data_IF_945518754492
#
_entry.id   IF_945518754492
#
_cell.length_a   1.000
_cell.length_b   1.000
_cell.length_c   1.000
_cell.angle_alpha   90.00
_cell.angle_beta   90.00
_cell.angle_gamma   90.00
#
_symmetry.space_group_name_H-M   'P 1'
#
loop_
_entity.id
_entity.type
_entity.pdbx_description
1 polymer ?
#
# COMPACT_ATOMS: atom_id res chain seq x y z
N UNK A 1 -13.57 22.92 0.34
CA UNK A 1 -13.26 21.28 -0.99
C UNK A 1 -12.82 20.36 0.42
N UNK A 2 -13.40 19.17 0.37
CA UNK A 2 -12.42 18.08 1.22
C UNK A 2 -11.86 17.02 -0.18
N UNK A 3 -10.58 16.90 0.28
CA UNK A 3 -10.24 16.05 0.21
C UNK A 3 -9.93 14.70 0.45
N UNK A 4 -9.79 13.64 0.39
CA UNK A 4 -9.47 12.06 0.65
C UNK A 4 -7.56 12.00 0.35
N UNK A 5 -7.14 12.58 1.67
CA UNK A 5 -5.59 12.07 1.45
C UNK A 5 -5.46 11.08 1.15
N UNK A 6 -4.37 10.80 0.18
CA UNK A 6 -3.93 9.19 -0.09
C UNK A 6 -2.64 9.15 0.94
N UNK A 7 -3.18 8.69 1.91
CA UNK A 7 -2.33 8.17 2.71
C UNK A 7 -0.98 7.32 1.80
N UNK A 8 -1.54 6.34 1.56
CA UNK A 8 -0.28 5.75 1.34
C UNK A 8 1.02 6.12 -0.07
N UNK A 9 0.25 7.27 -0.53
CA UNK A 9 1.14 7.97 -1.46
C UNK A 9 2.17 8.91 -0.77
N UNK A 10 1.41 9.36 0.25
CA UNK A 10 2.60 10.05 1.07
C UNK A 10 3.05 9.80 1.63
N UNK A 11 3.23 8.43 2.48
CA UNK A 11 3.77 7.32 2.82
C UNK A 11 5.26 7.25 2.19
N UNK A 12 5.01 6.96 0.52
CA UNK A 12 6.05 6.71 -0.33
C UNK A 12 6.75 7.96 -0.73
N UNK A 13 6.44 9.31 -0.21
CA UNK A 13 6.55 10.43 -0.68
C UNK A 13 7.60 10.65 0.51
N UNK A 14 7.33 10.28 1.28
CA UNK A 14 8.35 10.54 2.89
C UNK A 14 9.28 9.65 2.48
N UNK A 15 8.94 8.13 1.97
CA UNK A 15 10.45 7.20 1.80
C UNK A 15 11.27 8.05 1.22
N UNK A 16 10.51 8.82 -0.27
CA UNK A 16 11.54 9.38 -1.48
C UNK A 16 12.24 10.34 -1.07
N UNK A 17 11.75 11.26 -0.38
CA UNK A 17 12.59 12.54 0.42
C UNK A 17 13.23 12.18 1.36
N UNK A 18 13.64 10.73 2.14
CA UNK A 18 14.07 10.75 3.31
C UNK A 18 15.25 9.92 2.52
N UNK A 19 16.59 10.99 2.38
CA UNK A 19 17.93 10.52 1.41
C UNK A 19 18.88 9.70 2.75
N UNK A 20 18.36 9.28 3.89
CA UNK A 20 19.38 8.22 4.60
C UNK A 20 18.99 7.03 3.63
N UNK A 21 20.36 6.04 3.54
CA UNK A 21 20.46 4.71 3.35
C UNK A 21 19.83 3.76 5.03
N UNK A 22 18.67 4.14 5.33
CA UNK A 22 18.14 3.33 6.88
C UNK A 22 16.96 2.75 6.27
N UNK A 23 17.71 1.23 5.71
CA UNK A 23 16.76 0.29 5.36
C UNK A 23 15.29 0.19 6.49
N UNK A 24 15.63 0.19 7.81
CA UNK A 24 14.77 -0.43 8.46
C UNK A 24 13.65 0.84 8.89
N UNK A 25 13.71 1.66 8.71
CA UNK A 25 12.82 3.16 8.31
C UNK A 25 11.92 3.07 6.45
N UNK A 26 13.07 2.61 5.70
CA UNK A 26 12.13 2.57 4.55
C UNK A 26 10.92 1.13 4.48
N UNK A 27 11.21 0.30 4.68
CA UNK A 27 10.85 -1.01 5.10
C UNK A 27 9.28 -0.61 5.72
N UNK A 28 9.34 -0.22 7.16
CA UNK A 28 8.47 0.21 7.69
C UNK A 28 7.17 1.10 7.42
N UNK A 29 7.65 2.24 6.37
CA UNK A 29 7.32 3.17 5.62
C UNK A 29 6.86 2.35 4.50
N UNK A 30 7.41 1.83 3.37
CA UNK A 30 6.91 1.01 2.61
C UNK A 30 5.75 0.52 2.68
N UNK A 31 5.90 -0.56 3.85
CA UNK A 31 4.91 -1.69 3.99
C UNK A 31 3.67 -0.96 5.08
N UNK A 32 3.94 0.01 5.37
CA UNK A 32 2.81 1.13 5.57
C UNK A 32 2.18 1.73 5.02
N UNK A 33 2.73 1.96 3.29
CA UNK A 33 2.30 2.46 2.86
C UNK A 33 0.93 1.98 1.76
N UNK A 34 1.59 0.67 1.23
CA UNK A 34 0.92 -0.20 1.34
C UNK A 34 -0.80 -0.97 1.88
N UNK A 35 -0.56 -0.95 3.02
CA UNK A 35 -1.52 -1.05 4.03
C UNK A 35 -2.59 0.14 4.14
N UNK A 36 -2.18 1.68 3.81
CA UNK A 36 -2.61 2.60 3.61
C UNK A 36 -3.00 2.85 2.68
N UNK A 37 -2.37 1.98 1.52
CA UNK A 37 -3.14 2.16 0.01
C UNK A 37 -4.40 1.88 0.02
N UNK A 38 -4.89 0.19 0.58
CA UNK A 38 -5.97 -0.39 1.07
C UNK A 38 -6.84 0.57 1.80
N UNK A 39 -6.38 1.30 2.72
CA UNK A 39 -7.62 2.02 3.72
C UNK A 39 -7.97 3.25 2.35
N UNK A 40 -6.87 3.74 1.99
CA UNK A 40 -7.44 4.96 0.65
C UNK A 40 -8.39 4.21 -0.03
N UNK A 41 -8.40 3.08 -0.66
CA UNK A 41 -9.20 2.17 -1.77
C UNK A 41 -10.83 2.43 -1.25
N UNK A 42 -10.38 1.82 -0.29
CA UNK A 42 -11.95 2.11 1.10
C UNK A 42 -12.55 3.05 0.92
N UNK A 43 -11.58 4.14 1.36
CA UNK A 43 -12.70 5.49 2.39
C UNK A 43 -12.88 6.04 0.93
N UNK A 44 -12.34 6.09 -0.37
CA UNK A 44 -12.71 6.61 -1.58
C UNK A 44 -14.24 6.12 -2.28
N UNK A 45 -14.40 4.63 -1.75
CA UNK A 45 -15.64 3.90 -1.83
C UNK A 45 -16.72 5.15 -1.26
N UNK A 46 -16.18 4.58 0.47
CA UNK A 46 -17.18 5.56 1.08
C UNK A 46 -17.54 6.26 1.55
N UNK A 47 -16.69 7.33 1.10
CA UNK A 47 -16.68 8.61 0.64
C UNK A 47 -17.65 8.86 -0.77
N UNK A 48 -17.84 8.14 -1.69
CA UNK A 48 -18.22 8.29 -2.85
C UNK A 48 -19.91 7.57 -2.48
N UNK A 49 -20.07 7.05 -1.89
CA UNK A 49 -21.18 6.31 -1.39
C UNK A 49 -22.17 7.13 0.12
N UNK A 50 -21.62 8.28 0.22
CA UNK A 50 -22.28 8.85 1.44
C UNK A 50 -23.22 10.05 1.09
N UNK A 51 -24.25 9.60 1.49
CA UNK A 51 -25.42 10.52 1.04
C UNK A 51 -25.15 11.75 1.51
N UNK A 52 -25.02 12.80 0.20
CA UNK A 52 -25.40 14.04 0.18
C UNK A 52 -26.53 14.96 0.82
N UNK A 53 -26.54 16.15 1.76
CA UNK A 53 -27.76 16.39 2.01
C UNK A 53 -28.14 17.54 0.92
N UNK A 54 -29.28 17.26 0.50
CA UNK A 54 -29.41 18.70 -0.65
C UNK A 54 -30.57 19.57 -0.10
N UNK A 55 -30.93 20.72 -0.11
CA UNK A 55 -32.21 21.65 0.73
C UNK A 55 -32.85 21.43 -0.84
N UNK A 56 -34.24 21.10 -1.07
CA UNK A 56 -35.33 20.99 -1.40
C UNK A 56 -35.72 22.91 -1.69
N UNK A 57 -35.99 23.43 -2.92
CA UNK A 57 -36.17 24.81 -2.91
C UNK A 57 -37.81 25.14 -1.85
N UNK A 58 -37.55 25.85 -1.06
CA UNK A 58 -38.82 26.70 -0.66
C UNK A 58 -39.72 26.92 -1.52
N UNK A 59 -40.99 26.33 -1.05
CA UNK A 59 -42.28 27.04 -1.92
C UNK A 59 -43.08 27.92 -1.01
N UNK A 60 -43.81 28.46 -1.42
CA UNK A 60 -44.85 29.63 -0.79
C UNK A 60 -45.82 28.04 0.19
N UNK A 61 -45.96 27.11 -0.31
CA UNK A 61 -46.87 26.12 0.10
C UNK A 61 -46.11 24.91 0.91
N UNK A 62 -44.95 24.49 0.99
CA UNK A 62 -43.73 23.72 1.30
C UNK A 62 -42.52 24.18 2.23
N UNK A 63 -42.54 23.77 3.79
CA UNK A 63 -41.30 24.20 4.72
C UNK A 63 -40.33 23.93 3.89
N UNK A 64 -38.86 24.03 3.40
CA UNK A 64 -37.67 23.80 3.41
C UNK A 64 -37.08 22.31 4.21
N UNK A 65 -37.16 21.34 3.08
CA UNK A 65 -36.84 19.93 3.57
C UNK A 65 -35.54 19.37 3.35
N UNK A 66 -34.73 18.99 3.97
CA UNK A 66 -33.63 18.17 4.12
C UNK A 66 -33.73 16.58 3.51
N UNK A 67 -33.54 16.31 2.30
CA UNK A 67 -33.86 15.41 1.61
C UNK A 67 -31.91 14.97 2.01
N UNK A 68 -31.80 13.91 1.70
CA UNK A 68 -30.34 12.73 1.28
C UNK A 68 -30.76 12.38 0.04
N UNK A 69 -29.99 12.34 -0.92
CA UNK A 69 -29.57 11.83 -2.43
C UNK A 69 -28.25 10.84 -2.17
N UNK A 70 -28.54 9.32 -2.63
CA UNK A 70 -27.28 9.13 -2.49
C UNK A 70 -26.02 9.49 -3.31
N UNK A 71 -24.64 8.80 -2.60
CA UNK A 71 -23.80 9.80 -2.98
C UNK A 71 -23.31 9.21 -4.33
N UNK A 72 -22.43 10.49 -5.12
CA UNK A 72 -22.01 10.41 -6.52
C UNK A 72 -21.06 10.81 -6.38
N UNK A 73 -19.91 10.88 -7.83
CA UNK A 73 -18.80 11.40 -8.00
C UNK A 73 -19.36 12.42 -9.59
N UNK A 74 -19.11 13.64 -9.22
CA UNK A 74 -18.81 14.00 -10.54
C UNK A 74 -17.66 13.75 -11.70
N UNK A 75 -17.62 13.39 -12.73
CA UNK A 75 -16.49 12.83 -13.74
C UNK A 75 -16.73 13.48 -14.88
N UNK A 76 -15.97 14.55 -15.31
CA UNK A 76 -15.80 15.74 -16.19
C UNK A 76 -17.20 16.47 -16.06
N UNK A 77 -18.51 16.09 -16.93
CA UNK A 77 -19.75 16.67 -16.81
C UNK A 77 -20.82 15.93 -16.46
N UNK A 78 -20.37 14.83 -15.93
CA UNK A 78 -21.27 13.75 -15.81
C UNK A 78 -21.14 13.20 -14.48
N UNK A 79 -22.67 12.63 -13.89
CA UNK A 79 -22.85 12.19 -12.20
C UNK A 79 -23.10 10.98 -12.30
N UNK A 80 -21.68 10.23 -12.06
CA UNK A 80 -21.27 8.97 -11.84
C UNK A 80 -21.40 8.40 -10.72
N UNK A 81 -22.24 6.93 -10.34
CA UNK A 81 -22.83 6.62 -9.24
C UNK A 81 -21.86 5.22 -9.27
N UNK A 82 -22.01 4.79 -7.99
CA UNK A 82 -21.71 3.70 -7.49
C UNK A 82 -22.42 2.31 -8.38
N UNK A 83 -21.93 1.61 -8.89
CA UNK A 83 -22.26 0.37 -9.83
C UNK A 83 -22.45 -0.91 -9.33
N UNK A 84 -23.18 -1.66 -9.34
CA UNK A 84 -23.52 -3.42 -8.94
C UNK A 84 -21.94 -3.66 -8.00
N UNK A 85 -20.96 -3.80 -9.32
CA UNK A 85 -19.61 -4.54 -9.44
C UNK A 85 -18.40 -3.51 -8.45
N UNK A 86 -18.52 -2.15 -8.57
CA UNK A 86 -18.37 -1.54 -7.57
C UNK A 86 -18.84 -1.88 -5.93
N UNK A 87 -19.75 -1.90 -5.85
CA UNK A 87 -20.43 -2.22 -4.64
C UNK A 87 -19.61 -3.87 -3.97
N UNK A 88 -19.71 -4.43 -5.53
CA UNK A 88 -19.34 -5.61 -4.95
C UNK A 88 -17.85 -5.96 -4.26
N UNK A 89 -16.67 -4.66 -5.30
CA UNK A 89 -15.52 -4.54 -4.93
C UNK A 89 -15.57 -3.59 -3.10
N UNK A 90 -16.09 -2.50 -3.09
CA UNK A 90 -16.21 -2.09 -2.01
C UNK A 90 -16.27 -3.23 -0.66
N UNK A 91 -18.17 -3.80 -1.10
CA UNK A 91 -17.83 -5.35 0.04
C UNK A 91 -16.47 -6.06 0.43
N UNK A 92 -16.26 -6.07 -0.66
CA UNK A 92 -15.04 -7.24 -0.32
C UNK A 92 -13.52 -6.62 0.15
N UNK A 93 -13.42 -4.94 0.03
CA UNK A 93 -12.23 -3.84 0.70
C UNK A 93 -13.09 -4.29 2.09
N UNK A 94 -14.09 -3.71 2.90
CA UNK A 94 -14.93 -3.56 3.83
C UNK A 94 -14.81 -5.30 4.48
N UNK A 95 -14.45 -6.39 3.78
CA UNK A 95 -14.33 -7.68 4.48
C UNK A 95 -12.79 -7.75 4.57
N UNK A 96 -11.93 -6.94 4.23
CA UNK A 96 -10.29 -7.08 4.10
C UNK A 96 -10.01 -6.49 5.95
N UNK A 97 -10.94 -5.85 6.30
CA UNK A 97 -10.39 -5.32 7.87
C UNK A 97 -9.65 -5.59 8.42
N UNK A 98 -9.53 -6.74 8.91
CA UNK A 98 -9.88 -7.66 10.12
C UNK A 98 -8.97 -8.22 9.96
N UNK A 99 -7.92 -8.24 8.47
CA UNK A 99 -7.00 -9.60 8.15
C UNK A 99 -5.58 -8.91 8.45
N UNK A 100 -4.50 -9.77 7.90
CA UNK A 100 -3.29 -9.44 8.19
C UNK A 100 -2.85 -8.51 6.80
N UNK A 101 -1.83 -7.53 6.34
CA UNK A 101 -1.63 -6.90 5.19
C UNK A 101 -1.71 -8.23 4.00
N UNK A 102 -0.48 -9.25 4.06
CA UNK A 102 -0.19 -10.04 3.05
C UNK A 102 -1.81 -11.09 2.88
N UNK A 103 -2.37 -10.93 3.86
CA UNK A 103 -4.11 -12.24 3.65
C UNK A 103 -4.93 -11.37 2.65
N UNK A 104 -4.84 -9.64 3.21
CA UNK A 104 -5.84 -8.65 2.91
C UNK A 104 -5.64 -8.98 1.01
N UNK A 105 -4.03 -8.77 0.76
CA UNK A 105 -3.79 -8.48 -0.80
C UNK A 105 -3.89 -10.18 -1.56
N UNK A 106 -3.59 -11.32 -0.57
CA UNK A 106 -4.01 -12.84 -1.34
C UNK A 106 -5.69 -12.94 -1.66
N UNK A 107 -6.02 -12.42 -0.30
CA UNK A 107 -8.01 -12.82 -0.67
C UNK A 107 -8.39 -11.51 -1.99
N UNK A 108 -7.85 -10.18 -2.47
CA UNK A 108 -7.99 -9.56 -2.96
C UNK A 108 -7.43 -9.97 -4.62
N UNK A 109 -6.65 -10.69 -4.87
CA UNK A 109 -5.77 -11.02 -5.65
C UNK A 109 -6.69 -12.00 -6.51
N UNK A 110 -7.03 -13.09 -5.33
CA UNK A 110 -8.05 -14.50 -6.15
C UNK A 110 -9.23 -13.69 -6.13
N UNK A 111 -9.66 -12.37 -5.48
CA UNK A 111 -11.03 -12.03 -6.10
C UNK A 111 -11.10 -10.98 -7.24
N UNK A 112 -9.92 -10.86 -7.81
CA UNK A 112 -9.96 -9.69 -9.12
C UNK A 112 -9.21 -10.52 -9.83
N UNK A 113 -8.30 -11.37 -9.99
CA UNK A 113 -7.44 -11.61 -11.27
C UNK A 113 -7.93 -13.51 -11.33
N UNK A 114 -8.82 -14.08 -12.27
CA UNK A 114 -9.17 -15.31 -12.47
C UNK A 114 -8.19 -16.32 -12.62
N UNK A 115 -7.48 -17.22 -11.78
CA UNK A 115 -6.82 -18.38 -11.96
C UNK A 115 -5.56 -17.73 -11.38
N UNK A 116 -5.35 -16.94 -10.59
CA UNK A 116 -4.46 -16.16 -9.78
C UNK A 116 -3.06 -17.40 -8.83
N UNK A 117 -2.50 -17.57 -8.51
CA UNK A 117 -1.95 -18.65 -8.18
C UNK A 117 -0.45 -17.91 -7.55
N UNK A 118 -0.43 -17.71 -6.19
CA UNK A 118 0.54 -17.27 -5.23
C UNK A 118 1.83 -17.84 -5.44
N UNK A 119 1.99 -19.28 -6.27
CA UNK A 119 3.80 -19.36 -6.46
C UNK A 119 4.11 -18.72 -8.15
N UNK A 120 3.48 -17.91 -8.62
CA UNK A 120 3.52 -17.41 -9.73
C UNK A 120 3.80 -16.16 -9.99
N UNK A 121 3.34 -15.32 -8.98
CA UNK A 121 3.31 -14.36 -8.82
C UNK A 121 4.42 -13.63 -7.84
N UNK A 122 5.01 -12.74 -8.21
CA UNK A 122 6.56 -12.31 -8.05
C UNK A 122 6.16 -11.10 -7.17
N UNK A 123 4.80 -10.07 -7.57
CA UNK A 123 4.65 -8.80 -6.86
C UNK A 123 4.44 -9.30 -5.49
N UNK A 124 3.34 -10.54 -5.64
CA UNK A 124 2.71 -11.15 -4.01
C UNK A 124 4.08 -11.51 -2.94
N UNK A 125 4.98 -12.67 -3.84
CA UNK A 125 5.90 -13.16 -3.41
C UNK A 125 6.98 -11.73 -2.59
N UNK A 126 7.05 -10.76 -3.17
CA UNK A 126 7.86 -9.61 -2.84
C UNK A 126 7.21 -8.73 -1.35
N UNK A 127 5.40 -8.75 -1.50
CA UNK A 127 4.98 -8.01 -0.41
C UNK A 127 5.10 -9.44 0.83
N UNK A 128 4.98 -10.91 0.36
CA UNK A 128 5.81 -11.76 1.59
C UNK A 128 6.73 -11.05 2.38
N UNK A 129 8.20 -11.07 1.04
CA UNK A 129 9.26 -10.36 1.89
C UNK A 129 9.32 -9.29 2.96
N UNK A 130 8.76 -8.34 2.25
CA UNK A 130 8.39 -7.28 3.05
C UNK A 130 7.53 -6.77 4.31
N UNK A 131 6.41 -7.89 4.17
CA UNK A 131 5.79 -8.10 5.52
C UNK A 131 6.61 -9.14 6.05
N UNK A 132 7.17 -9.86 6.03
CA UNK A 132 7.89 -10.85 6.70
C UNK A 132 9.33 -9.73 7.52
N UNK A 133 9.83 -9.58 6.75
CA UNK A 133 10.91 -8.29 7.38
C UNK A 133 10.40 -7.13 8.19
N UNK A 134 9.46 -6.28 7.78
CA UNK A 134 8.88 -5.46 8.98
C UNK A 134 8.50 -6.29 10.14
N UNK A 135 7.66 -7.71 10.24
CA UNK A 135 7.75 -8.14 11.34
C UNK A 135 8.74 -8.02 12.29
N UNK A 136 10.03 -8.74 11.43
CA UNK A 136 10.89 -9.29 12.24
C UNK A 136 11.46 -8.14 12.82
N UNK A 137 11.60 -6.32 12.38
CA UNK A 137 12.10 -5.25 12.84
C UNK A 137 10.74 -4.80 14.06
N UNK A 138 9.63 -4.89 13.96
CA UNK A 138 8.74 -4.52 14.74
C UNK A 138 8.66 -5.11 16.06
N UNK A 139 8.39 -6.78 15.75
CA UNK A 139 8.34 -7.40 16.53
C UNK A 139 9.95 -8.03 17.29
N UNK A 140 10.65 -7.54 16.93
CA UNK A 140 12.31 -7.52 17.87
C UNK A 140 11.89 -7.75 18.99
N UNK A 141 12.84 -9.44 18.93
CA UNK A 141 13.31 -9.27 21.02
C UNK A 141 14.43 -9.18 20.80
N UNK A 142 14.80 -9.18 22.27
CA UNK A 142 16.35 -9.17 22.61
C UNK A 142 16.83 -10.65 22.83
N UNK A 143 17.14 -11.30 21.66
CA UNK A 143 17.81 -12.49 21.42
C UNK A 143 18.92 -12.66 21.56
N UNK A 144 19.72 -13.56 21.55
CA UNK A 144 21.22 -13.56 22.11
C UNK A 144 21.70 -13.77 20.56
N UNK A 145 22.81 -12.66 20.08
CA UNK A 145 23.51 -13.02 18.49
C UNK A 145 24.51 -13.76 18.51
N UNK A 146 24.98 -14.98 17.76
CA UNK A 146 26.33 -15.53 17.71
C UNK A 146 26.82 -14.16 16.74
N UNK A 147 28.41 -13.92 17.57
CA UNK A 147 29.17 -12.89 17.01
C UNK A 147 30.28 -14.00 16.25
N UNK A 148 31.26 -13.29 15.29
CA UNK A 148 32.45 -14.32 14.83
C UNK A 148 33.28 -13.66 15.87
N UNK A 149 34.72 -13.96 15.54
CA UNK A 149 36.00 -13.94 16.06
C UNK A 149 36.39 -12.14 16.12
N UNK A 150 35.38 -11.76 14.59
CA UNK A 150 35.83 -10.24 14.76
C UNK A 150 34.61 -9.41 15.47
N UNK A 151 33.83 -9.90 15.97
CA UNK A 151 32.44 -9.14 16.48
C UNK A 151 31.62 -8.87 15.41
N UNK A 152 31.02 -9.87 14.76
CA UNK A 152 30.39 -9.40 13.85
C UNK A 152 29.07 -10.61 13.46
N UNK A 153 28.12 -10.54 13.56
CA UNK A 153 26.58 -11.31 13.75
C UNK A 153 27.20 -12.54 12.46
N UNK A 154 27.50 -13.52 13.05
CA UNK A 154 27.69 -14.31 12.37
C UNK A 154 26.89 -15.52 11.50
N UNK A 155 25.35 -15.89 12.29
CA UNK A 155 24.31 -15.88 11.57
C UNK A 155 23.10 -15.09 11.62
N UNK A 156 23.10 -13.97 10.58
CA UNK A 156 21.96 -12.87 10.66
C UNK A 156 20.28 -13.92 10.96
N UNK A 157 18.65 -13.15 10.59
CA UNK A 157 18.19 -13.55 10.75
C UNK A 157 17.99 -14.11 8.83
N UNK A 158 16.83 -15.63 9.14
CA UNK A 158 16.54 -15.79 7.54
C UNK A 158 15.96 -14.84 6.79
N UNK A 159 15.55 -14.26 7.09
CA UNK A 159 15.06 -12.84 6.20
C UNK A 159 16.14 -12.29 6.01
N UNK A 160 16.92 -12.02 6.79
CA UNK A 160 18.55 -10.99 5.66
C UNK A 160 18.96 -11.82 4.77
N UNK A 161 19.25 -13.22 5.37
CA UNK A 161 20.01 -14.34 4.34
C UNK A 161 19.30 -14.20 2.99
N UNK A 162 17.88 -14.64 3.10
CA UNK A 162 17.10 -13.83 1.77
C UNK A 162 17.42 -13.49 0.83
N UNK A 163 17.36 -11.91 1.57
CA UNK A 163 17.53 -10.53 0.90
C UNK A 163 18.84 -10.60 0.24
N UNK A 164 19.87 -11.05 1.09
CA UNK A 164 21.19 -11.24 0.41
C UNK A 164 21.57 -11.84 -0.55
N UNK A 165 20.77 -13.64 -1.14
CA UNK A 165 20.74 -14.32 -2.00
C UNK A 165 19.81 -13.50 -3.16
N UNK A 166 18.82 -12.68 -2.84
CA UNK A 166 18.21 -12.04 -4.02
C UNK A 166 19.21 -10.47 -4.16
N UNK A 167 20.11 -10.73 -3.87
CA UNK A 167 20.56 -9.17 -4.25
C UNK A 167 20.56 -8.03 -3.65
N UNK A 168 19.32 -8.16 -2.73
CA UNK A 168 18.44 -6.72 -2.34
C UNK A 168 19.91 -6.32 -1.14
N UNK A 169 20.04 -7.06 -0.65
CA UNK A 169 21.21 -6.32 0.25
C UNK A 169 22.76 -7.20 0.07
N UNK A 170 23.63 -6.30 0.44
CA UNK A 170 24.81 -6.74 0.49
C UNK A 170 25.22 -7.90 1.85
N UNK A 171 26.34 -8.78 0.69
CA UNK A 171 27.39 -10.01 1.59
C UNK A 171 27.82 -9.28 2.81
N UNK A 172 28.34 -8.28 2.52
CA UNK A 172 29.85 -7.92 3.20
C UNK A 172 29.80 -7.01 4.07
N UNK A 173 29.02 -6.98 5.16
CA UNK A 173 28.80 -6.14 6.59
C UNK A 173 29.24 -6.50 7.63
N UNK A 174 30.26 -6.41 8.26
CA UNK A 174 30.33 -6.77 9.73
C UNK A 174 30.11 -5.58 10.37
N UNK A 175 29.03 -6.06 11.19
CA UNK A 175 28.35 -5.46 12.18
C UNK A 175 27.98 -6.41 13.55
N UNK A 176 28.11 -5.54 14.15
CA UNK A 176 27.64 -6.29 15.53
C UNK A 176 25.85 -6.57 15.94
N UNK A 177 25.24 -6.03 14.65
CA UNK A 177 23.60 -6.26 14.63
C UNK A 177 23.20 -6.67 13.44
N UNK A 178 22.44 -6.95 13.71
CA UNK A 178 21.50 -7.31 12.01
C UNK A 178 20.94 -6.12 11.53
N UNK A 179 20.16 -5.53 12.18
CA UNK A 179 19.46 -4.21 11.49
C UNK A 179 20.42 -3.40 11.06
N UNK A 180 22.02 -3.02 11.55
CA UNK A 180 22.82 -2.36 10.12
C UNK A 180 22.99 -2.83 9.57
N UNK A 181 22.84 -4.26 9.11
CA UNK A 181 22.85 -5.21 7.81
C UNK A 181 21.85 -4.55 6.75
N UNK A 182 20.55 -3.81 7.25
CA UNK A 182 19.56 -3.24 6.24
C UNK A 182 20.07 -1.65 5.63
N UNK A 183 21.18 -0.94 6.64
CA UNK A 183 21.09 0.08 5.97
C UNK A 183 22.06 0.51 4.40
N UNK A 184 21.43 -0.06 3.33
CA UNK A 184 21.75 -0.91 2.15
C UNK A 184 20.48 -0.14 1.09
N UNK A 185 21.35 1.17 0.17
CA UNK A 185 20.61 1.86 -1.08
C UNK A 185 19.92 1.01 -1.97
N UNK A 186 20.53 -0.06 -2.17
CA UNK A 186 19.87 -1.62 -2.79
C UNK A 186 18.24 -1.80 -1.81
N UNK A 187 18.37 -2.07 -0.70
CA UNK A 187 16.83 -2.36 0.22
C UNK A 187 16.13 -1.40 0.42
N UNK A 188 16.58 0.00 0.38
CA UNK A 188 15.86 1.38 0.29
C UNK A 188 15.14 1.23 -1.16
N UNK A 189 15.83 0.95 -2.37
CA UNK A 189 15.23 0.90 -3.65
C UNK A 189 14.53 -0.44 -3.83
N UNK A 190 14.46 -1.21 -3.04
CA UNK A 190 14.02 -2.51 -3.55
C UNK A 190 12.60 -2.14 -2.60
N UNK A 191 12.07 -1.66 -0.96
CA UNK A 191 11.23 -1.85 -0.47
C UNK A 191 10.44 -0.54 -1.77
N UNK A 192 11.24 0.65 -1.57
CA UNK A 192 10.21 1.33 -2.54
C UNK A 192 9.33 1.17 -3.66
N UNK A 193 10.24 0.10 -4.90
CA UNK A 193 10.00 -0.13 -5.85
C UNK A 193 8.78 -1.47 -5.93
N UNK A 194 8.95 -2.26 -4.52
CA UNK A 194 7.82 -3.28 -4.16
C UNK A 194 6.71 -2.82 -3.65
N UNK A 195 6.48 -1.73 -3.05
CA UNK A 195 5.17 -0.91 -2.63
C UNK A 195 4.85 -0.52 -3.65
N UNK A 196 5.77 0.44 -4.73
CA UNK A 196 4.86 0.69 -6.28
C UNK A 196 3.98 -0.23 -6.81
N UNK A 197 5.22 -1.46 -7.36
CA UNK A 197 4.39 -2.31 -7.68
C UNK A 197 3.12 -3.25 -7.42
N UNK A 198 3.43 -3.40 -5.68
CA UNK A 198 1.98 -4.16 -4.80
C UNK A 198 0.86 -3.06 -5.60
N UNK A 199 0.83 -2.40 -5.32
CA UNK A 199 -0.13 -0.96 -5.51
C UNK A 199 -0.71 -0.77 -6.97
N UNK A 200 0.27 -0.46 -8.17
CA UNK A 200 0.22 -0.95 -9.04
C UNK A 200 -1.14 -2.12 -9.87
N UNK A 201 -0.50 -3.00 -9.20
CA UNK A 201 -0.65 -4.40 -9.55
C UNK A 201 -2.41 -4.84 -8.86
N UNK A 202 -2.76 -3.82 -7.85
CA UNK A 202 -3.88 -3.98 -7.46
C UNK A 202 -5.11 -3.19 -8.18
N UNK A 203 -4.05 -2.07 -8.69
CA UNK A 203 -5.02 -0.71 -9.21
C UNK A 203 -5.81 -1.16 -10.78
N UNK A 204 -4.49 -2.22 -11.53
CA UNK A 204 -4.65 -2.39 -12.75
C UNK A 204 -5.33 -3.52 -12.85
N UNK A 205 -5.51 -4.69 -11.90
CA UNK A 205 -6.50 -5.59 -11.63
C UNK A 205 -7.83 -5.49 -11.58
N UNK A 206 -8.03 -3.81 -10.58
CA UNK A 206 -9.30 -3.32 -10.52
C UNK A 206 -10.53 -3.43 -11.65
N UNK A 207 -11.48 -3.49 -11.58
CA UNK A 207 -12.77 -3.49 -12.39
C UNK A 207 -12.73 -2.00 -12.93
N UNK A 208 -12.93 -2.17 -14.49
CA UNK A 208 -12.61 -0.71 -15.47
C UNK A 208 -13.77 0.20 -15.33
N UNK A 209 -14.59 0.60 -14.18
CA UNK A 209 -15.43 1.09 -13.92
C UNK A 209 -15.66 2.95 -13.60
N UNK A 210 -16.61 3.41 -13.66
CA UNK A 210 -16.03 5.12 -13.87
C UNK A 210 -15.45 5.59 -12.48
N UNK A 211 -16.19 4.98 -11.42
CA UNK A 211 -15.96 5.31 -10.02
C UNK A 211 -14.28 4.91 -9.56
N UNK A 212 -14.37 3.84 -10.21
CA UNK A 212 -13.19 3.30 -10.01
C UNK A 212 -11.71 3.32 -10.53
N UNK A 213 -12.00 3.93 -12.12
CA UNK A 213 -11.47 4.67 -12.94
C UNK A 213 -10.43 5.76 -12.08
N UNK A 214 -11.70 6.75 -11.66
CA UNK A 214 -10.87 8.27 -11.67
C UNK A 214 -10.18 7.72 -9.95
N UNK A 215 -10.17 7.05 -9.08
CA UNK A 215 -9.56 6.76 -8.29
C UNK A 215 -8.06 6.16 -8.49
N UNK A 216 -8.22 5.32 -9.79
CA UNK A 216 -7.28 4.36 -9.73
C UNK A 216 -6.07 5.46 -10.96
N UNK A 217 -6.97 6.00 -11.54
CA UNK A 217 -6.21 7.15 -12.72
C UNK A 217 -5.15 8.12 -11.70
N UNK A 218 -6.15 8.93 -10.78
CA UNK A 218 -5.41 9.65 -9.44
C UNK A 218 -4.33 9.54 -9.00
N UNK A 219 -4.48 7.71 -8.19
CA UNK A 219 -3.40 7.24 -7.54
C UNK A 219 -2.32 6.47 -8.41
N UNK A 220 -2.22 6.49 -9.85
CA UNK A 220 -1.56 6.21 -10.64
C UNK A 220 -1.35 7.15 -11.15
N UNK A 221 -1.19 8.55 -11.38
CA UNK A 221 -0.80 9.85 -11.42
C UNK A 221 0.61 10.30 -10.25
N UNK A 222 -0.46 10.17 -9.34
CA UNK A 222 0.62 10.46 -8.37
C UNK A 222 1.86 9.46 -7.96
N UNK A 223 1.72 8.39 -7.64
CA UNK A 223 2.37 7.04 -7.99
C UNK A 223 3.82 7.13 -9.25
N UNK A 224 3.42 7.54 -10.03
CA UNK A 224 4.08 7.62 -11.00
C UNK A 224 4.98 9.44 -11.28
N UNK A 225 4.46 10.59 -10.43
CA UNK A 225 5.22 11.22 -10.12
C UNK A 225 6.55 11.24 -9.15
N UNK A 226 6.52 10.43 -8.40
CA UNK A 226 7.64 9.57 -7.70
C UNK A 226 8.98 9.61 -8.28
N UNK A 227 10.02 9.66 -7.59
CA UNK A 227 11.60 9.05 -8.44
C UNK A 227 11.79 8.26 -7.19
N UNK A 228 12.01 7.40 -7.71
CA UNK A 228 12.57 6.38 -7.04
C UNK A 228 14.05 5.81 -7.95
N UNK A 229 14.78 6.51 -8.77
CA UNK A 229 16.32 6.41 -8.74
C UNK A 229 17.10 6.78 -8.01
N UNK A 230 17.73 5.91 -7.33
CA UNK A 230 18.73 6.05 -6.42
C UNK A 230 20.09 7.17 -6.84
N UNK A 231 20.24 8.09 -6.80
CA UNK A 231 21.54 8.74 -6.77
C UNK A 231 22.72 8.10 -7.16
N UNK A 232 23.07 8.07 -7.91
CA UNK A 232 24.41 6.85 -8.08
C UNK A 232 25.50 7.97 -7.73
#
# INVERSE_FOLDING_TARGET
MLSLPFHGVILLEKSEKNLTDDGAVHVALCAMAVEAFLQDFKSFYQSVSKPRPYSVPRTLFKPAETRFFGGGLLVGETMEYIQRDERWLMALLDGLEKEGLKAKYEKLLIALVPGWKEGEDEVFKNLSRLVKLRNSLVHIKSDELELDEEQNVNKPPREILELQRLGVIGSDRSTVSWIFMLDDARLVKWARVTAVKIIKAVLESAPDLPVTSVFRDSYIFEIDSLNFEVPT
#
